data_IF_594001502224
#
_entry.id   IF_594001502224
#
_cell.length_a   1.000
_cell.length_b   1.000
_cell.length_c   1.000
_cell.angle_alpha   90.00
_cell.angle_beta   90.00
_cell.angle_gamma   90.00
#
_symmetry.space_group_name_H-M   'P 1'
#
loop_
_entity.id
_entity.type
_entity.pdbx_description
1 polymer ?
#
# COMPACT_ATOMS: atom_id res chain seq x y z
N UNK A 1 -17.29 2.52 7.14
CA UNK A 1 -16.82 1.37 7.29
C UNK A 1 -15.52 1.88 7.76
N UNK A 2 -14.78 1.15 8.49
CA UNK A 2 -13.47 1.17 9.12
C UNK A 2 -12.15 1.00 7.86
N UNK A 3 -10.87 1.54 8.34
CA UNK A 3 -9.73 1.33 7.39
C UNK A 3 -9.10 -0.34 7.25
N UNK A 4 -9.60 -0.41 8.21
CA UNK A 4 -9.42 -2.04 8.91
C UNK A 4 -10.41 -2.87 7.91
N UNK A 5 -11.83 -2.67 7.23
CA UNK A 5 -12.43 -3.28 6.79
C UNK A 5 -12.46 -3.35 5.32
N UNK A 6 -11.75 -2.19 4.75
CA UNK A 6 -11.36 -1.87 3.63
C UNK A 6 -9.79 -2.30 3.12
N UNK A 7 -8.91 -2.63 4.13
CA UNK A 7 -7.92 -3.47 3.68
C UNK A 7 -8.44 -5.19 3.65
N UNK A 8 -9.14 -5.62 3.95
CA UNK A 8 -10.11 -6.86 3.95
C UNK A 8 -10.75 -6.83 3.02
N UNK A 9 -11.45 -6.16 3.03
CA UNK A 9 -12.38 -5.89 1.58
C UNK A 9 -11.74 -6.11 -0.02
N UNK A 10 -10.62 -4.98 0.16
CA UNK A 10 -9.82 -4.74 -1.19
C UNK A 10 -9.11 -6.53 -1.51
N UNK A 11 -8.78 -7.05 -0.33
CA UNK A 11 -7.94 -8.68 -0.46
C UNK A 11 -9.45 -9.79 -0.94
N UNK A 12 -10.55 -8.97 -1.06
CA UNK A 12 -12.00 -10.48 -0.96
C UNK A 12 -12.83 -9.26 -2.07
N UNK A 13 -12.87 -7.95 -2.66
CA UNK A 13 -13.84 -7.63 -3.27
C UNK A 13 -13.73 -7.73 -5.09
N UNK A 14 -14.98 -7.72 -5.57
CA UNK A 14 -15.09 -7.49 -7.03
C UNK A 14 -15.49 -5.75 -7.32
N UNK A 15 -15.20 -4.73 -6.53
CA UNK A 15 -15.49 -3.51 -6.79
C UNK A 15 -15.16 -2.26 -6.04
N UNK A 16 -13.79 -1.85 -6.21
CA UNK A 16 -12.78 -1.18 -5.26
C UNK A 16 -13.56 0.44 -5.35
N UNK A 17 -13.46 0.46 -6.76
CA UNK A 17 -13.77 1.96 -6.75
C UNK A 17 -15.10 2.77 -6.11
N UNK A 18 -16.18 1.70 -6.04
CA UNK A 18 -17.04 1.93 -5.21
C UNK A 18 -16.75 2.22 -3.67
N UNK A 19 -15.95 1.10 -3.26
CA UNK A 19 -15.67 0.90 -1.65
C UNK A 19 -15.25 2.30 -1.14
N UNK A 20 -13.91 2.44 -2.13
CA UNK A 20 -12.90 3.71 -1.73
C UNK A 20 -14.42 5.14 -1.90
N UNK A 21 -15.17 5.01 -3.08
CA UNK A 21 -15.77 6.24 -3.26
C UNK A 21 -16.69 6.52 -1.91
N UNK A 22 -17.62 5.34 -1.22
CA UNK A 22 -17.94 5.51 -0.14
C UNK A 22 -17.50 5.63 1.41
N UNK A 23 -15.79 5.96 1.30
CA UNK A 23 -14.93 5.62 2.38
C UNK A 23 -14.64 7.29 1.85
N UNK A 24 -14.35 7.66 0.98
CA UNK A 24 -14.47 9.03 0.80
C UNK A 24 -15.01 9.87 0.94
N UNK A 25 -16.91 9.68 0.53
CA UNK A 25 -17.84 10.76 1.09
C UNK A 25 -17.79 10.43 2.54
N UNK A 26 -17.43 9.48 3.55
CA UNK A 26 -17.76 9.29 4.75
C UNK A 26 -16.77 10.40 5.70
N UNK A 27 -15.42 9.79 5.17
CA UNK A 27 -14.40 10.56 5.55
C UNK A 27 -13.92 11.76 5.18
N UNK A 28 -14.60 12.63 3.98
CA UNK A 28 -14.32 13.65 3.58
C UNK A 28 -12.88 14.21 3.10
N UNK A 29 -12.60 12.82 2.37
CA UNK A 29 -10.59 12.53 1.92
C UNK A 29 -11.56 12.27 0.20
N UNK A 30 -9.99 12.25 -0.32
CA UNK A 30 -9.89 12.08 -1.60
C UNK A 30 -9.93 10.71 -2.32
N UNK A 31 -9.93 9.87 -3.63
CA UNK A 31 -9.32 8.43 -3.58
C UNK A 31 -8.29 8.22 -3.56
N UNK A 32 -7.16 9.13 -3.57
CA UNK A 32 -5.32 9.36 -3.50
C UNK A 32 -5.14 9.24 -2.17
N UNK A 33 -6.19 9.83 -1.03
CA UNK A 33 -5.76 9.96 -0.07
C UNK A 33 -6.36 9.11 0.84
N UNK A 34 -7.23 8.16 0.09
CA UNK A 34 -8.11 6.76 0.92
C UNK A 34 -6.59 6.04 0.59
N UNK A 35 -6.39 5.51 -0.58
CA UNK A 35 -5.19 5.04 -0.94
C UNK A 35 -4.27 4.99 -0.12
N UNK A 36 -3.69 6.02 -0.05
CA UNK A 36 -2.39 6.58 0.82
C UNK A 36 -2.48 5.74 2.49
N UNK A 37 -3.84 6.09 2.89
CA UNK A 37 -4.05 5.99 4.39
C UNK A 37 -4.55 4.22 4.75
N UNK A 38 -4.84 3.68 3.66
CA UNK A 38 -4.99 2.22 3.24
C UNK A 38 -3.58 1.55 3.55
N UNK A 39 -2.81 2.11 2.78
CA UNK A 39 -1.29 1.33 2.49
C UNK A 39 -0.45 1.75 3.49
N UNK A 40 -0.52 2.81 4.46
CA UNK A 40 -0.02 3.39 5.50
C UNK A 40 -0.66 2.05 6.57
N UNK A 41 -1.78 1.84 6.83
CA UNK A 41 -2.57 1.16 7.60
C UNK A 41 -2.04 0.00 7.84
N UNK A 42 -1.80 -0.68 6.53
CA UNK A 42 -1.23 -2.20 5.83
C UNK A 42 0.34 -1.98 6.43
N UNK A 43 0.83 -0.93 6.12
CA UNK A 43 2.79 -1.11 6.63
C UNK A 43 2.97 -1.10 7.48
N UNK A 44 2.11 -0.26 8.82
CA UNK A 44 2.08 -0.18 10.05
C UNK A 44 1.41 -1.54 10.56
N UNK A 45 0.95 -2.22 10.56
CA UNK A 45 0.06 -3.45 11.17
C UNK A 45 1.26 -4.95 10.63
N UNK A 46 1.83 -4.36 9.29
CA UNK A 46 3.04 -5.47 8.85
C UNK A 46 4.45 -5.22 9.68
N UNK A 47 4.68 -4.25 9.63
CA UNK A 47 6.00 -3.67 10.92
C UNK A 47 5.69 -3.93 12.40
N UNK A 48 4.42 -3.89 12.93
CA UNK A 48 4.31 -4.51 14.13
C UNK A 48 4.05 -6.16 14.44
N UNK A 49 4.34 -6.81 13.19
CA UNK A 49 3.75 -8.10 13.21
C UNK A 49 2.26 -8.55 13.65
N UNK A 50 1.14 -7.90 13.00
CA UNK A 50 0.11 -7.86 12.85
C UNK A 50 -0.84 -8.71 11.67
N UNK A 51 0.09 -7.94 10.39
CA UNK A 51 -0.03 -8.58 9.57
C UNK A 51 0.85 -9.64 8.59
N UNK A 52 1.09 -10.48 8.01
CA UNK A 52 2.14 -11.06 7.32
C UNK A 52 2.59 -10.54 6.12
N UNK A 53 3.79 -11.09 5.42
CA UNK A 53 4.31 -10.28 4.23
C UNK A 53 3.11 -10.70 2.91
N UNK A 54 2.64 -11.83 2.93
CA UNK A 54 1.72 -12.53 1.74
C UNK A 54 0.72 -11.61 2.03
N UNK A 55 -0.29 -11.69 2.82
CA UNK A 55 -1.54 -10.17 3.00
C UNK A 55 -1.32 -9.12 2.51
N UNK A 56 -0.10 -8.50 3.52
CA UNK A 56 0.22 -7.05 3.05
C UNK A 56 0.40 -6.72 1.62
N UNK A 57 1.32 -7.88 0.97
CA UNK A 57 1.78 -8.12 -0.61
C UNK A 57 1.00 -7.94 -1.78
N UNK A 58 -0.17 -8.87 -1.25
CA UNK A 58 -1.19 -8.67 -1.58
C UNK A 58 -2.52 -7.41 -1.82
N UNK A 59 -2.88 -7.28 -1.00
CA UNK A 59 -3.32 -5.95 -0.94
C UNK A 59 -2.56 -4.83 -1.20
N UNK A 60 -1.27 -4.62 -1.14
CA UNK A 60 -0.58 -3.25 -1.99
C UNK A 60 -0.98 -3.69 -3.14
N UNK A 61 -0.48 -4.96 -3.60
CA UNK A 61 -0.17 -5.08 -5.45
C UNK A 61 -1.47 -5.18 -5.75
N UNK A 62 -3.18 -5.21 -5.44
CA UNK A 62 -4.24 -4.49 -5.83
C UNK A 62 -4.65 -3.33 -5.62
N UNK A 63 -4.39 -2.63 -4.55
CA UNK A 63 -4.37 -1.21 -4.54
C UNK A 63 -3.45 -0.45 -5.60
N UNK A 64 -1.97 -1.02 -6.33
CA UNK A 64 -1.30 -0.02 -7.22
C UNK A 64 -2.44 -0.64 -8.60
N UNK A 65 -2.91 -1.62 -8.48
CA UNK A 65 -3.39 -1.87 -9.66
C UNK A 65 -4.70 -0.88 -10.05
N UNK A 66 -5.21 -0.08 -9.09
CA UNK A 66 -6.38 1.17 -9.16
C UNK A 66 -5.33 2.19 -9.25
N UNK A 67 -4.46 2.51 -8.24
CA UNK A 67 -3.41 3.79 -8.68
C UNK A 67 -3.43 4.28 -9.86
N UNK A 68 -3.20 3.18 -10.95
CA UNK A 68 -3.37 3.69 -12.38
C UNK A 68 -4.69 3.81 -12.88
N UNK A 69 -5.54 4.07 -12.79
CA UNK A 69 -7.17 3.98 -13.18
C UNK A 69 -7.46 5.32 -13.20
N UNK A 70 -7.86 6.14 -14.22
CA UNK A 70 -8.55 7.54 -14.55
C UNK A 70 -9.37 7.98 -13.03
N UNK A 71 -9.70 7.28 -12.33
CA UNK A 71 -10.57 7.87 -11.47
C UNK A 71 -9.37 7.87 -10.09
N UNK A 72 -8.16 7.63 -10.65
CA UNK A 72 -7.37 8.32 -9.18
C UNK A 72 -6.47 8.99 -9.88
N UNK A 73 -6.09 9.08 -11.20
CA UNK A 73 -5.21 9.59 -12.00
C UNK A 73 -5.73 11.21 -12.28
N UNK A 74 -5.18 12.07 -11.85
CA UNK A 74 -5.46 13.78 -11.76
C UNK A 74 -4.82 13.83 -13.12
N UNK A 75 -5.15 13.64 -14.26
CA UNK A 75 -4.73 14.04 -15.68
C UNK A 75 -3.93 15.38 -15.93
N UNK A 76 -4.73 16.77 -15.22
CA UNK A 76 -4.71 17.81 -15.20
C UNK A 76 -2.86 17.98 -14.16
N UNK A 77 -2.67 17.48 -13.80
CA UNK A 77 -1.39 17.41 -12.40
C UNK A 77 -0.55 16.47 -13.08
N UNK A 78 -0.56 15.68 -13.65
CA UNK A 78 0.67 15.15 -15.11
C UNK A 78 0.65 13.80 -14.25
N UNK A 79 -0.50 13.30 -14.00
CA UNK A 79 -0.81 11.72 -13.34
C UNK A 79 0.16 11.28 -12.80
N UNK A 80 0.33 11.94 -11.28
CA UNK A 80 1.28 11.36 -10.45
C UNK A 80 0.52 10.13 -9.53
N UNK A 81 1.05 9.32 -9.10
CA UNK A 81 0.85 8.09 -8.53
C UNK A 81 0.91 8.56 -7.06
N UNK A 82 -0.13 8.59 -5.63
CA UNK A 82 -0.51 8.66 -4.78
C UNK A 82 0.71 8.37 -4.09
N UNK A 83 1.24 9.09 -2.85
CA UNK A 83 2.56 8.76 -2.00
C UNK A 83 1.92 9.18 -0.56
N UNK A 84 2.42 8.19 0.30
CA UNK A 84 3.30 6.98 0.13
C UNK A 84 2.69 5.43 -0.47
N UNK A 85 1.46 5.83 -1.10
CA UNK A 85 0.71 4.73 -1.09
C UNK A 85 1.89 3.97 -2.79
N UNK A 86 2.69 4.40 -3.30
CA UNK A 86 3.42 3.87 -4.59
C UNK A 86 4.54 3.37 -3.75
N UNK A 87 5.33 4.27 -3.00
CA UNK A 87 6.47 4.27 -2.33
C UNK A 87 6.29 2.87 -1.70
N UNK A 88 5.70 2.40 -0.80
CA UNK A 88 4.84 1.59 -0.07
C UNK A 88 4.65 0.16 -0.46
N UNK A 89 4.19 0.26 -2.20
CA UNK A 89 3.41 -1.05 -3.31
C UNK A 89 5.58 -1.26 -3.48
N UNK A 90 6.37 -0.05 -3.77
CA UNK A 90 7.75 -0.45 -4.30
C UNK A 90 8.46 -1.10 -2.72
N UNK A 91 8.53 -0.79 -2.09
CA UNK A 91 8.99 -1.61 -0.68
C UNK A 91 8.52 -2.91 -0.61
N UNK A 92 7.30 -3.26 -0.62
CA UNK A 92 6.52 -4.84 -0.65
C UNK A 92 7.53 -5.53 -1.95
N UNK A 93 7.51 -5.06 -3.72
CA UNK A 93 7.53 -5.64 -4.40
C UNK A 93 9.47 -5.54 -4.79
N UNK A 94 10.23 -5.24 -3.97
CA UNK A 94 11.21 -5.71 -3.78
C UNK A 94 12.18 -6.41 -2.39
N UNK A 95 10.87 -7.06 -1.75
CA UNK A 95 11.40 -7.71 -1.36
C UNK A 95 10.79 -9.52 -2.03
N UNK A 96 10.21 -9.51 -2.77
CA UNK A 96 9.75 -10.80 -3.73
C UNK A 96 10.91 -11.79 -3.91
N UNK A 97 11.89 -11.13 -4.45
CA UNK A 97 12.60 -11.37 -5.33
C UNK A 97 14.08 -11.11 -4.30
N UNK A 98 15.21 -12.65 -4.31
CA UNK A 98 16.25 -12.61 -3.93
C UNK A 98 17.57 -11.91 -5.20
N UNK A 99 18.22 -11.21 -5.06
CA UNK A 99 19.18 -10.58 -6.12
C UNK A 99 20.40 -10.84 -6.37
N UNK A 100 20.66 -11.16 -7.41
CA UNK A 100 21.27 -11.82 -7.94
C UNK A 100 22.71 -11.94 -7.44
N UNK A 101 23.03 -10.38 -6.52
CA UNK A 101 23.92 -10.36 -5.75
C UNK A 101 24.45 -11.07 -4.20
N UNK A 102 23.04 -11.34 -4.28
CA UNK A 102 22.97 -11.74 -2.68
C UNK A 102 22.96 -13.64 -2.43
N UNK A 103 23.71 -13.55 -1.10
CA UNK A 103 24.18 -15.17 -0.78
C UNK A 103 22.88 -15.62 -0.35
N UNK A 104 23.14 -17.06 -0.90
CA UNK A 104 21.75 -17.86 -0.61
C UNK A 104 20.67 -18.10 0.46
N UNK A 105 21.80 -17.42 1.65
CA UNK A 105 21.10 -17.22 2.87
C UNK A 105 20.08 -16.18 2.99
N UNK A 106 19.93 -15.27 2.32
CA UNK A 106 19.33 -13.57 2.43
C UNK A 106 18.26 -13.96 2.37
N UNK A 107 17.49 -13.65 2.78
CA UNK A 107 15.88 -13.64 2.88
C UNK A 107 15.70 -11.71 2.61
N UNK A 108 14.66 -11.91 0.89
CA UNK A 108 14.58 -10.44 1.06
C UNK A 108 14.03 -9.62 1.33
N UNK A 109 12.64 -10.42 1.56
CA UNK A 109 11.68 -9.54 3.12
C UNK A 109 12.98 -8.22 3.97
N UNK A 110 13.31 -9.51 4.56
CA UNK A 110 14.26 -8.79 5.57
C UNK A 110 15.42 -8.04 5.16
N UNK A 111 15.81 -8.01 3.73
CA UNK A 111 16.81 -7.04 3.21
C UNK A 111 16.45 -5.90 2.89
N UNK A 112 15.06 -6.32 2.14
CA UNK A 112 14.76 -4.60 1.39
C UNK A 112 12.96 -4.29 1.85
N UNK A 113 11.99 -5.16 2.05
CA UNK A 113 11.05 -4.32 2.55
C UNK A 113 11.34 -4.13 3.54
N UNK A 114 11.52 -4.91 4.74
CA UNK A 114 11.71 -4.67 6.28
C UNK A 114 12.32 -3.14 6.53
N UNK A 115 13.00 -2.54 5.89
CA UNK A 115 14.25 -1.33 6.18
C UNK A 115 13.47 -0.47 5.26
N UNK A 116 13.03 -0.68 3.84
CA UNK A 116 12.14 0.23 3.28
C UNK A 116 10.50 1.01 3.92
N UNK A 117 10.07 -0.12 4.55
CA UNK A 117 8.66 -0.03 5.05
C UNK A 117 9.26 0.76 6.49
N UNK A 118 10.33 0.27 7.03
CA UNK A 118 10.42 1.20 8.14
C UNK A 118 11.06 3.06 8.34
N UNK A 119 11.62 2.93 7.12
CA UNK A 119 11.75 4.17 6.54
C UNK A 119 10.38 4.90 6.29
N UNK A 120 9.79 4.37 5.70
CA UNK A 120 8.53 5.18 5.27
C UNK A 120 7.51 5.79 5.98
N UNK A 121 7.83 4.38 7.70
CA UNK A 121 6.62 4.89 8.57
C UNK A 121 7.18 5.97 9.18
N UNK A 122 8.60 6.21 9.08
CA UNK A 122 9.63 7.19 10.05
C UNK A 122 8.77 8.46 9.65
N UNK A 123 8.83 8.43 7.75
CA UNK A 123 9.00 9.86 7.60
C UNK A 123 7.27 10.03 7.09
N UNK A 124 6.05 9.19 7.54
CA UNK A 124 5.12 9.55 7.34
C UNK A 124 4.66 9.61 9.24
N UNK A 125 5.13 9.76 10.21
CA UNK A 125 4.83 9.77 11.82
C UNK A 125 4.05 10.68 11.92
N UNK A 126 2.89 10.98 12.65
CA UNK A 126 2.06 11.73 12.72
C UNK A 126 1.37 12.71 11.70
N UNK A 127 1.07 12.45 10.42
CA UNK A 127 -0.05 12.53 9.65
C UNK A 127 -0.87 12.13 10.25
#
# INVERSE_FOLDING_TARGET
MKIEDLAFIASKSNNMERDITEYCEQYLCTPPECLNQLTLHVAENYHTGKYSYEFSDEVVNLVFGHMTDDFILDHTVGNTLPEPAFSIYLAFDSGEYQRRSDADTVCPIKKYTDPEIALILEEYKGT
#
